data_IF_454296399488
#
_entry.id   IF_454296399488
#
_cell.length_a   1.000
_cell.length_b   1.000
_cell.length_c   1.000
_cell.angle_alpha   90.00
_cell.angle_beta   90.00
_cell.angle_gamma   90.00
#
_symmetry.space_group_name_H-M   'P 1'
#
loop_
_entity.id
_entity.type
_entity.pdbx_description
1 polymer ?
#
# COMPACT_ATOMS: atom_id res chain seq x y z
N UNK A 1 -10.49 -9.45 3.72
CA UNK A 1 -11.12 -9.27 2.33
C UNK A 1 -10.19 -8.97 1.14
N UNK A 2 -9.09 -8.04 1.07
CA UNK A 2 -7.90 -8.06 0.42
C UNK A 2 -7.27 -9.27 0.34
N UNK A 3 -6.01 -9.54 1.57
CA UNK A 3 -5.46 -10.93 1.98
C UNK A 3 -6.43 -11.96 1.25
N UNK A 4 -7.22 -12.04 2.19
CA UNK A 4 -8.15 -13.37 1.62
C UNK A 4 -8.81 -13.69 0.00
N UNK A 5 -8.59 -12.25 -0.68
CA UNK A 5 -9.01 -12.76 -2.19
C UNK A 5 -8.00 -13.01 -2.52
N UNK A 6 -6.63 -12.31 -2.26
CA UNK A 6 -5.39 -12.94 -3.00
C UNK A 6 -5.17 -14.10 -3.23
N UNK A 7 -5.15 -14.66 -1.54
CA UNK A 7 -5.49 -16.03 -1.40
C UNK A 7 -5.95 -16.99 -2.17
N UNK A 8 -7.02 -16.82 -2.28
CA UNK A 8 -8.17 -17.14 -2.87
C UNK A 8 -7.64 -17.47 -4.96
N UNK A 9 -7.16 -16.63 -4.99
CA UNK A 9 -6.70 -16.24 -6.23
C UNK A 9 -5.19 -16.99 -6.33
N UNK A 10 -4.54 -16.81 -6.05
CA UNK A 10 -3.14 -17.41 -5.94
C UNK A 10 -4.03 -19.37 -5.21
N UNK A 11 -4.46 -19.88 -4.86
CA UNK A 11 -4.71 -20.78 -4.84
C UNK A 11 -5.48 -22.00 -5.95
N UNK A 12 -6.14 -20.98 -6.50
CA UNK A 12 -7.10 -21.33 -8.21
C UNK A 12 -5.25 -20.65 -9.39
N UNK A 13 -5.14 -20.02 -9.21
CA UNK A 13 -4.43 -19.88 -10.52
C UNK A 13 -2.49 -19.83 -10.69
N UNK A 14 -2.34 -19.56 -9.26
CA UNK A 14 -0.43 -19.75 -8.83
C UNK A 14 -0.61 -17.96 -8.60
N UNK A 15 0.69 -17.97 -7.68
CA UNK A 15 1.92 -19.20 -7.21
C UNK A 15 1.69 -19.80 -6.19
N UNK A 16 1.81 -21.10 -5.95
CA UNK A 16 1.39 -21.83 -4.75
C UNK A 16 2.15 -21.10 -3.57
N UNK A 17 1.33 -20.95 -2.73
CA UNK A 17 1.55 -20.26 -1.27
C UNK A 17 1.91 -21.24 -0.70
N UNK A 18 3.49 -21.07 0.08
CA UNK A 18 3.40 -21.44 1.51
C UNK A 18 3.48 -20.58 2.33
N UNK A 19 2.77 -21.00 3.43
CA UNK A 19 2.62 -20.09 4.64
C UNK A 19 3.11 -20.71 5.60
N UNK A 20 3.30 -20.24 6.96
CA UNK A 20 3.97 -20.46 8.20
C UNK A 20 5.76 -21.07 7.60
N UNK A 21 6.48 -20.26 6.89
CA UNK A 21 7.51 -20.94 6.21
C UNK A 21 8.57 -19.75 6.62
N UNK A 22 9.30 -20.03 7.41
CA UNK A 22 10.86 -19.48 7.94
C UNK A 22 11.96 -19.83 7.18
N UNK A 23 12.56 -19.29 6.26
CA UNK A 23 13.73 -19.96 5.86
C UNK A 23 14.70 -20.41 6.40
N UNK A 24 15.58 -21.89 6.68
CA UNK A 24 16.58 -21.84 7.67
C UNK A 24 18.04 -21.90 6.72
N UNK A 25 17.44 -22.52 5.55
CA UNK A 25 19.16 -22.45 4.90
C UNK A 25 18.48 -22.16 3.43
N UNK A 26 19.82 -22.63 2.59
CA UNK A 26 19.77 -22.52 1.28
C UNK A 26 21.01 -23.80 0.83
N UNK A 27 20.39 -24.55 0.42
CA UNK A 27 21.37 -25.66 -0.32
C UNK A 27 21.74 -25.54 -1.98
N UNK A 28 23.06 -25.29 -1.92
CA UNK A 28 23.20 -25.47 -4.20
C UNK A 28 23.52 -26.85 -3.94
N UNK A 29 22.87 -27.73 -4.84
CA UNK A 29 23.15 -28.94 -5.20
C UNK A 29 23.78 -29.14 -6.43
N UNK A 30 24.31 -30.35 -6.69
CA UNK A 30 25.69 -30.85 -7.10
C UNK A 30 25.47 -30.79 -8.83
N UNK A 31 23.74 -30.74 -9.30
CA UNK A 31 23.20 -30.47 -10.66
C UNK A 31 22.87 -28.67 -10.65
N UNK A 32 23.42 -28.21 -9.84
CA UNK A 32 23.66 -26.53 -9.72
C UNK A 32 22.16 -26.26 -9.21
N UNK A 33 20.92 -26.45 -9.25
CA UNK A 33 19.41 -26.40 -8.52
C UNK A 33 19.83 -26.15 -6.97
N UNK A 34 19.01 -25.10 -6.74
CA UNK A 34 18.76 -24.91 -5.15
C UNK A 34 17.68 -25.47 -3.93
N UNK A 35 18.31 -25.85 -3.32
CA UNK A 35 16.96 -26.58 -2.39
C UNK A 35 16.71 -25.49 -1.32
N UNK A 36 15.64 -24.93 -0.89
CA UNK A 36 15.34 -24.02 -0.10
C UNK A 36 14.70 -24.97 1.59
N UNK A 37 15.71 -24.90 2.47
CA UNK A 37 14.94 -25.61 3.45
C UNK A 37 13.69 -24.50 4.79
N UNK A 38 12.94 -25.32 5.12
CA UNK A 38 12.42 -24.62 5.93
C UNK A 38 12.57 -24.85 7.29
N UNK A 39 12.07 -23.97 8.34
CA UNK A 39 12.56 -24.49 10.07
C UNK A 39 11.63 -25.85 10.40
N UNK A 40 10.78 -25.81 9.58
CA UNK A 40 9.38 -27.11 9.86
C UNK A 40 9.69 -28.30 9.08
N UNK A 41 10.70 -27.83 8.81
CA UNK A 41 11.17 -29.43 8.39
C UNK A 41 11.20 -29.94 6.06
N UNK A 42 9.88 -28.62 5.83
CA UNK A 42 9.50 -28.62 4.72
C UNK A 42 10.72 -28.47 3.90
N UNK A 43 10.67 -28.49 2.49
CA UNK A 43 11.69 -28.10 1.46
C UNK A 43 11.23 -27.87 0.15
N UNK A 44 12.05 -27.04 -0.49
CA UNK A 44 11.42 -26.77 -2.01
C UNK A 44 13.06 -26.44 -2.96
N UNK A 45 13.01 -27.61 -3.99
CA UNK A 45 14.12 -27.20 -4.70
C UNK A 45 13.63 -26.29 -6.52
N UNK A 46 14.40 -25.59 -6.44
CA UNK A 46 14.35 -24.39 -7.60
C UNK A 46 15.26 -23.85 -8.32
N UNK A 47 15.51 -23.68 -9.52
CA UNK A 47 16.78 -23.05 -10.45
C UNK A 47 16.90 -21.55 -9.68
N UNK A 48 16.01 -21.14 -9.41
CA UNK A 48 16.02 -19.77 -8.66
C UNK A 48 15.50 -19.25 -7.52
N UNK A 49 16.14 -18.41 -6.35
CA UNK A 49 15.53 -17.84 -5.37
C UNK A 49 15.67 -16.26 -5.19
N UNK A 50 14.68 -16.03 -4.97
CA UNK A 50 14.85 -14.42 -4.42
C UNK A 50 14.57 -14.08 -3.70
N UNK A 51 14.91 -13.07 -2.62
CA UNK A 51 15.22 -12.77 -1.51
C UNK A 51 14.32 -11.22 -1.82
N UNK A 52 12.87 -11.45 -1.02
CA UNK A 52 11.86 -10.50 -1.03
C UNK A 52 11.49 -10.00 0.27
N UNK A 53 12.60 -10.33 1.26
CA UNK A 53 12.08 -9.76 2.81
C UNK A 53 11.98 -8.47 3.40
N UNK A 54 12.92 -7.22 2.97
CA UNK A 54 12.35 -6.12 3.10
C UNK A 54 13.64 -5.31 2.18
N UNK A 55 13.78 -4.02 2.97
CA UNK A 55 14.27 -3.15 2.57
C UNK A 55 15.52 -2.58 3.52
N UNK A 56 16.21 -1.78 3.64
CA UNK A 56 17.32 -1.26 4.44
C UNK A 56 17.78 0.16 3.44
N UNK A 57 17.87 1.07 5.00
CA UNK A 57 18.40 2.84 4.45
C UNK A 57 19.76 2.71 3.81
N UNK A 58 20.43 3.61 2.77
CA UNK A 58 21.63 3.49 2.36
C UNK A 58 21.86 4.76 3.15
N UNK A 59 22.58 4.52 4.31
CA UNK A 59 22.59 5.56 5.37
C UNK A 59 23.78 5.44 6.27
N UNK A 60 24.43 4.08 5.85
CA UNK A 60 25.49 3.34 6.85
C UNK A 60 27.55 3.86 6.28
N UNK A 61 27.52 4.35 4.86
CA UNK A 61 28.66 4.66 4.53
C UNK A 61 28.95 5.56 3.21
N UNK A 62 28.09 7.15 4.62
CA UNK A 62 28.53 8.16 3.70
C UNK A 62 28.98 9.26 4.50
N UNK A 63 30.10 8.39 5.50
CA UNK A 63 30.20 9.22 6.82
C UNK A 63 29.32 10.15 7.34
N UNK A 64 28.50 10.06 7.54
CA UNK A 64 27.27 10.72 8.83
C UNK A 64 27.40 11.09 9.97
N UNK A 65 28.20 10.21 10.67
CA UNK A 65 28.68 11.08 11.93
C UNK A 65 29.57 11.86 11.78
N UNK A 66 30.23 12.55 11.03
CA UNK A 66 31.03 13.76 10.64
C UNK A 66 30.21 14.79 10.71
N UNK A 67 28.93 14.64 10.05
CA UNK A 67 27.76 15.82 9.90
C UNK A 67 26.97 15.83 11.20
N UNK A 68 26.96 14.77 12.49
CA UNK A 68 25.95 14.84 12.89
C UNK A 68 24.92 14.33 13.08
N UNK A 69 24.12 14.47 12.22
CA UNK A 69 22.86 13.95 11.98
C UNK A 69 22.71 12.49 12.29
N UNK A 70 21.50 12.79 12.90
CA UNK A 70 20.89 11.61 13.72
C UNK A 70 19.98 10.41 12.97
N UNK A 71 20.26 9.13 13.26
CA UNK A 71 19.35 7.77 12.84
C UNK A 71 18.68 7.53 13.88
N UNK A 72 17.23 6.83 13.72
CA UNK A 72 17.06 6.02 14.88
C UNK A 72 17.45 3.96 14.53
N UNK A 73 17.19 3.69 15.31
CA UNK A 73 17.42 2.24 16.03
C UNK A 73 17.58 1.42 14.48
N UNK A 74 16.88 1.79 13.26
CA UNK A 74 16.72 1.00 12.21
C UNK A 74 17.60 1.45 11.00
N UNK A 75 18.25 2.60 11.68
CA UNK A 75 19.28 3.29 10.63
C UNK A 75 18.54 4.31 9.43
N UNK A 76 17.11 4.94 9.83
CA UNK A 76 16.76 5.98 8.58
C UNK A 76 16.75 7.33 9.57
N UNK A 77 17.42 7.93 8.65
CA UNK A 77 17.07 9.61 9.14
C UNK A 77 16.42 10.08 9.76
N UNK A 78 16.54 10.70 11.18
CA UNK A 78 15.13 11.21 11.74
C UNK A 78 14.69 12.71 11.11
N UNK A 79 13.63 13.01 10.55
CA UNK A 79 13.00 14.13 10.17
C UNK A 79 12.17 14.67 10.58
N UNK A 80 11.59 15.63 10.71
CA UNK A 80 10.34 16.39 11.31
C UNK A 80 9.41 16.44 9.87
N UNK A 81 8.20 17.28 10.17
CA UNK A 81 7.29 17.40 9.41
C UNK A 81 7.65 17.90 7.84
N UNK A 82 8.72 19.24 8.20
CA UNK A 82 9.23 19.81 7.09
C UNK A 82 10.69 19.05 6.27
N UNK A 83 11.12 18.03 6.76
CA UNK A 83 12.29 17.18 6.04
C UNK A 83 13.17 17.48 6.81
N UNK A 84 13.56 18.83 7.82
CA UNK A 84 14.72 18.98 8.74
C UNK A 84 15.45 17.85 9.55
N UNK A 85 16.34 17.92 8.60
CA UNK A 85 17.10 16.88 10.68
C UNK A 85 17.46 17.68 11.20
N UNK A 86 17.87 16.95 12.30
CA UNK A 86 18.33 17.64 13.84
C UNK A 86 19.75 18.78 13.40
N UNK A 87 19.94 18.65 11.97
CA UNK A 87 21.33 19.65 11.84
C UNK A 87 21.11 20.54 10.92
N UNK A 88 20.90 22.05 11.14
CA UNK A 88 20.39 22.85 10.50
C UNK A 88 21.24 23.08 9.22
N UNK A 89 20.49 22.84 8.12
CA UNK A 89 20.91 23.05 6.83
C UNK A 89 20.89 21.48 5.83
N UNK A 90 20.70 20.48 6.95
CA UNK A 90 20.63 19.62 6.35
C UNK A 90 19.27 18.49 6.28
N UNK A 91 18.84 18.26 5.57
CA UNK A 91 17.14 17.49 4.87
C UNK A 91 17.23 16.10 4.56
N UNK A 92 16.35 15.85 4.81
CA UNK A 92 16.27 14.35 4.05
C UNK A 92 14.79 13.76 3.28
N UNK A 93 14.79 13.26 2.48
CA UNK A 93 13.70 12.86 1.52
C UNK A 93 13.58 11.76 1.01
N UNK A 94 12.25 10.72 1.39
CA UNK A 94 12.44 9.95 0.63
C UNK A 94 12.82 8.50 1.18
N UNK A 95 13.04 6.82 1.13
CA UNK A 95 13.21 5.98 1.52
C UNK A 95 14.22 5.86 3.09
N UNK A 96 15.23 6.56 2.89
CA UNK A 96 16.21 6.44 3.82
C UNK A 96 15.95 7.47 5.08
N UNK A 97 14.73 8.05 4.90
CA UNK A 97 13.93 8.45 6.25
C UNK A 97 13.21 7.69 6.81
N UNK A 98 12.43 6.14 6.37
CA UNK A 98 11.57 5.45 7.01
C UNK A 98 10.17 6.02 6.66
N UNK A 99 9.75 7.01 6.12
CA UNK A 99 8.49 7.28 5.62
C UNK A 99 7.71 6.46 4.49
N UNK A 100 6.92 6.51 4.05
CA UNK A 100 5.76 5.78 3.32
C UNK A 100 7.50 5.67 1.85
N UNK A 101 7.47 4.38 1.31
CA UNK A 101 8.21 4.31 0.54
C UNK A 101 7.71 4.12 -1.10
N UNK A 102 7.24 5.61 -1.37
CA UNK A 102 6.81 5.57 -2.81
C UNK A 102 7.64 6.33 -3.42
N UNK A 103 7.55 6.34 -4.88
CA UNK A 103 8.13 7.29 -5.91
C UNK A 103 7.77 8.43 -5.67
N UNK A 104 6.27 8.73 -5.68
CA UNK A 104 5.27 9.91 -5.77
C UNK A 104 5.73 10.75 -4.39
N UNK A 105 5.86 10.07 -3.09
CA UNK A 105 5.98 10.58 -2.24
C UNK A 105 7.35 11.04 -2.21
N UNK A 106 8.06 9.99 -2.72
CA UNK A 106 9.93 11.18 -2.29
C UNK A 106 9.88 12.50 -3.24
N UNK A 107 8.90 12.56 -4.36
CA UNK A 107 9.10 13.05 -5.62
C UNK A 107 8.23 14.82 -4.74
N UNK A 108 6.94 14.47 -3.89
CA UNK A 108 6.43 15.42 -3.82
C UNK A 108 6.98 16.13 -2.60
N UNK A 109 7.82 15.51 -1.80
CA UNK A 109 8.67 16.03 -0.37
C UNK A 109 9.82 16.71 -0.83
N UNK A 110 10.55 16.29 -1.72
CA UNK A 110 11.55 16.91 -2.32
C UNK A 110 10.77 18.51 -3.09
N UNK A 111 9.81 18.44 -3.86
CA UNK A 111 9.48 19.79 -4.51
C UNK A 111 8.91 20.58 -3.33
N UNK A 112 8.44 19.94 -2.36
CA UNK A 112 8.08 20.87 -1.52
C UNK A 112 8.95 21.54 -0.52
N UNK A 113 10.00 20.62 -0.08
CA UNK A 113 11.22 21.44 0.57
C UNK A 113 11.90 22.07 -0.16
N UNK A 114 12.10 22.20 -1.22
CA UNK A 114 12.56 23.29 -2.65
C UNK A 114 11.71 24.76 -2.42
N UNK A 115 10.57 23.85 -2.75
CA UNK A 115 9.27 25.63 -2.63
C UNK A 115 9.53 26.07 -1.34
N UNK A 116 9.91 25.69 -0.16
CA UNK A 116 9.92 25.98 1.33
C UNK A 116 11.11 26.71 1.60
N UNK A 117 12.35 26.11 0.92
CA UNK A 117 13.26 26.76 1.12
C UNK A 117 14.02 27.93 -0.14
N UNK A 118 13.10 28.20 -1.34
CA UNK A 118 13.72 28.60 -2.29
C UNK A 118 12.39 29.61 -2.93
N UNK A 119 11.44 29.45 -2.32
CA UNK A 119 9.74 30.08 -3.15
C UNK A 119 9.38 31.06 -1.82
N UNK A 120 9.71 31.34 -0.70
CA UNK A 120 9.41 32.02 0.75
C UNK A 120 7.89 31.41 0.52
N UNK A 121 7.92 29.76 0.88
CA UNK A 121 6.65 29.56 1.56
C UNK A 121 7.13 28.56 2.58
N UNK A 122 7.19 29.61 3.97
CA UNK A 122 7.39 28.51 5.04
C UNK A 122 7.02 27.47 5.64
N UNK A 123 5.93 27.30 5.17
CA UNK A 123 4.70 26.22 5.92
C UNK A 123 4.67 25.17 4.59
N UNK A 124 5.05 25.63 3.77
CA UNK A 124 5.47 24.28 2.43
C UNK A 124 5.76 22.93 3.29
N UNK A 125 4.95 21.94 3.13
CA UNK A 125 5.39 20.40 3.42
C UNK A 125 4.36 19.69 3.13
N UNK A 126 4.78 17.81 2.94
CA UNK A 126 3.89 17.11 2.57
C UNK A 126 2.97 16.77 3.71
N UNK A 127 1.57 16.30 3.54
CA UNK A 127 1.18 15.60 4.19
C UNK A 127 0.86 14.03 3.59
N UNK A 128 1.62 13.51 5.32
CA UNK A 128 1.27 12.11 4.62
C UNK A 128 0.43 10.87 5.31
N UNK A 129 -0.96 11.44 4.95
CA UNK A 129 -2.11 11.32 5.40
C UNK A 129 -2.60 10.40 4.46
N UNK A 130 -3.19 9.28 4.07
CA UNK A 130 -4.50 8.92 3.20
C UNK A 130 -3.37 9.18 1.60
N UNK A 131 -2.04 8.47 1.34
CA UNK A 131 -1.40 8.36 0.37
C UNK A 131 -1.82 7.25 -0.21
N UNK A 132 -2.59 7.13 -1.45
CA UNK A 132 -3.12 5.97 -2.18
C UNK A 132 -2.15 4.81 -2.82
N UNK A 133 -1.91 3.57 -2.26
CA UNK A 133 -0.76 2.76 -3.00
C UNK A 133 -1.74 1.79 -4.02
N UNK A 134 -0.97 1.30 -5.02
CA UNK A 134 -1.06 0.27 -6.28
C UNK A 134 -0.20 -1.18 -5.38
N UNK A 135 -0.75 -2.34 -5.59
CA UNK A 135 0.26 -3.28 -5.42
C UNK A 135 -0.12 -4.36 -6.71
N UNK A 136 0.24 -4.12 -7.71
CA UNK A 136 0.51 -4.95 -8.90
C UNK A 136 0.63 -6.06 -9.10
N UNK A 137 -0.26 -7.02 -7.84
CA UNK A 137 -0.73 -8.16 -7.66
C UNK A 137 -1.44 -8.98 -8.89
N UNK A 138 -1.83 -10.20 -8.72
CA UNK A 138 -2.51 -10.69 -9.59
C UNK A 138 -3.92 -10.91 -9.04
N UNK A 139 -5.05 -10.38 -9.04
CA UNK A 139 -5.33 -9.17 -9.78
C UNK A 139 -4.54 -8.41 -9.14
N UNK A 140 -4.40 -6.50 -9.69
CA UNK A 140 -4.28 -5.83 -9.04
C UNK A 140 -5.01 -5.42 -7.75
N UNK A 141 -4.27 -4.81 -6.79
CA UNK A 141 -4.53 -4.23 -5.55
C UNK A 141 -4.54 -2.58 -5.49
N UNK A 142 -5.62 -2.12 -5.23
CA UNK A 142 -5.87 -0.55 -4.83
C UNK A 142 -6.44 -0.22 -3.57
N UNK A 143 -5.39 0.30 -2.57
CA UNK A 143 -6.04 1.09 -1.24
C UNK A 143 -5.59 2.28 -0.79
N UNK A 144 -6.42 3.15 -0.17
CA UNK A 144 -6.37 4.58 0.79
C UNK A 144 -6.83 4.48 1.96
N UNK A 145 -5.88 4.89 2.70
CA UNK A 145 -6.77 4.96 3.96
C UNK A 145 -6.94 4.10 4.97
N UNK A 146 -7.62 4.16 6.20
CA UNK A 146 -7.71 3.14 6.93
C UNK A 146 -8.42 1.85 6.59
N UNK A 147 -7.63 0.89 7.22
CA UNK A 147 -8.11 -0.41 6.74
C UNK A 147 -9.81 -0.68 8.39
N UNK A 148 -10.25 -1.66 7.39
CA UNK A 148 -11.79 -1.80 8.54
C UNK A 148 -11.14 -2.44 10.46
N UNK A 149 -10.22 -2.95 10.41
CA UNK A 149 -9.51 -3.27 11.65
C UNK A 149 -8.93 -1.72 12.61
N UNK A 150 -8.13 -1.11 11.35
CA UNK A 150 -7.31 0.35 12.15
C UNK A 150 -8.48 1.11 12.17
N UNK A 151 -10.15 1.34 11.46
CA UNK A 151 -11.00 2.56 11.82
C UNK A 151 -11.39 2.08 13.32
N UNK A 152 -11.40 0.64 13.00
CA UNK A 152 -12.56 -0.12 14.77
C UNK A 152 -11.80 0.32 15.78
N UNK A 153 -10.52 0.19 15.80
CA UNK A 153 -9.87 0.66 16.79
C UNK A 153 -9.49 1.72 17.31
N UNK A 154 -9.47 3.19 16.34
CA UNK A 154 -9.47 4.16 16.02
C UNK A 154 -10.61 4.88 16.61
N UNK A 155 -11.86 4.45 15.85
CA UNK A 155 -13.15 5.58 16.32
C UNK A 155 -14.20 4.44 17.06
N UNK A 156 -13.79 2.66 17.25
CA UNK A 156 -14.84 2.53 17.89
C UNK A 156 -15.78 1.82 17.01
N UNK A 157 -16.40 0.42 17.19
CA UNK A 157 -17.48 -0.28 16.52
C UNK A 157 -18.39 0.36 16.01
N UNK A 158 -19.25 0.88 17.29
CA UNK A 158 -20.51 1.81 17.14
C UNK A 158 -20.44 2.63 15.76
N UNK A 159 -19.20 3.39 15.62
CA UNK A 159 -19.39 4.61 14.90
C UNK A 159 -18.33 4.37 13.45
N UNK A 160 -18.28 2.76 13.01
CA UNK A 160 -17.52 2.38 11.70
C UNK A 160 -19.05 1.65 11.02
N UNK A 161 -19.35 1.88 9.61
CA UNK A 161 -19.97 1.35 9.37
C UNK A 161 -19.27 0.70 7.57
N UNK A 162 -19.68 -0.58 7.38
CA UNK A 162 -18.61 -0.81 6.17
C UNK A 162 -19.84 -1.27 4.92
N UNK A 163 -19.17 -0.83 3.97
CA UNK A 163 -19.66 -1.32 2.27
C UNK A 163 -19.00 -2.33 1.78
N UNK A 164 -19.24 -3.31 1.36
CA UNK A 164 -18.60 -3.98 0.24
C UNK A 164 -19.53 -4.72 -0.93
N UNK A 165 -18.87 -4.87 -2.22
CA UNK A 165 -18.90 -5.24 -3.16
C UNK A 165 -18.50 -6.52 -3.32
N UNK A 166 -18.86 -7.37 -4.02
CA UNK A 166 -18.23 -8.76 -4.83
C UNK A 166 -19.27 -9.33 -5.66
N UNK A 167 -18.41 -9.22 -6.77
CA UNK A 167 -18.48 -10.02 -8.15
C UNK A 167 -16.97 -10.19 -9.20
N UNK A 168 -17.92 -11.37 -10.11
CA UNK A 168 -16.83 -11.53 -10.89
C UNK A 168 -16.30 -10.41 -12.10
N UNK A 169 -14.99 -10.35 -12.31
CA UNK A 169 -15.08 -9.41 -13.46
C UNK A 169 -15.09 -9.74 -14.73
N UNK A 170 -16.24 -8.73 -15.56
CA UNK A 170 -16.68 -9.04 -16.62
C UNK A 170 -15.73 -9.60 -17.61
N UNK A 171 -14.76 -9.35 -18.09
CA UNK A 171 -13.29 -9.71 -18.61
C UNK A 171 -13.37 -11.00 -18.35
N UNK A 172 -13.02 -11.75 -17.20
CA UNK A 172 -13.20 -13.21 -16.75
C UNK A 172 -14.16 -14.23 -17.08
N UNK A 173 -15.64 -12.95 -16.88
CA UNK A 173 -16.75 -14.07 -16.59
C UNK A 173 -17.21 -14.78 -17.19
N UNK A 174 -16.86 -14.70 -19.19
CA UNK A 174 -17.23 -15.53 -19.83
C UNK A 174 -16.30 -16.54 -20.36
N UNK A 175 -15.32 -16.63 -19.36
CA UNK A 175 -14.21 -17.67 -19.41
C UNK A 175 -14.29 -18.79 -18.59
N UNK A 176 -13.32 -19.80 -18.82
CA UNK A 176 -13.54 -20.78 -17.05
C UNK A 176 -12.32 -20.24 -16.51
N UNK A 177 -11.71 -19.03 -16.70
CA UNK A 177 -10.82 -18.46 -15.55
C UNK A 177 -11.51 -17.77 -14.71
N UNK A 178 -12.65 -17.62 -14.06
CA UNK A 178 -13.33 -16.40 -13.63
C UNK A 178 -12.94 -15.95 -12.54
N UNK A 179 -12.34 -15.06 -12.20
CA UNK A 179 -11.74 -14.29 -11.08
C UNK A 179 -12.69 -12.90 -10.21
N UNK A 180 -12.40 -13.23 -9.02
CA UNK A 180 -13.44 -12.38 -8.14
C UNK A 180 -12.64 -10.71 -8.70
N UNK A 181 -13.67 -9.77 -8.17
CA UNK A 181 -13.14 -8.53 -8.04
C UNK A 181 -14.22 -8.24 -6.55
N UNK A 182 -13.46 -7.86 -5.50
CA UNK A 182 -13.99 -7.14 -4.23
C UNK A 182 -13.27 -5.92 -4.12
N UNK A 183 -14.18 -5.28 -3.59
CA UNK A 183 -14.68 -3.60 -3.03
C UNK A 183 -15.06 -3.43 -1.84
N UNK A 184 -14.31 -2.57 -0.85
CA UNK A 184 -14.67 -2.30 0.41
C UNK A 184 -14.49 -0.66 0.65
N UNK A 185 -15.44 0.57 0.97
CA UNK A 185 -15.75 1.47 1.73
C UNK A 185 -15.91 1.00 3.19
N UNK A 186 -14.59 1.80 3.78
CA UNK A 186 -14.93 1.88 5.28
C UNK A 186 -15.12 3.41 5.96
N UNK A 187 -16.59 3.70 6.31
CA UNK A 187 -17.12 4.82 6.84
C UNK A 187 -17.48 5.25 8.58
N UNK A 188 -17.23 5.87 8.62
CA UNK A 188 -17.19 6.56 10.27
C UNK A 188 -18.24 7.72 10.15
N UNK A 189 -18.60 7.84 11.83
CA UNK A 189 -19.86 8.47 12.22
C UNK A 189 -21.25 8.74 11.71
N UNK A 190 -22.29 9.43 11.39
CA UNK A 190 -23.71 9.65 10.88
C UNK A 190 -23.57 10.42 9.71
N UNK A 191 -22.86 11.16 9.48
CA UNK A 191 -22.67 11.34 8.32
C UNK A 191 -21.80 10.58 6.77
N UNK A 192 -20.98 9.45 7.80
CA UNK A 192 -20.77 8.22 6.71
C UNK A 192 -19.26 8.77 6.08
N UNK A 193 -18.55 9.45 6.67
CA UNK A 193 -17.47 9.88 6.14
C UNK A 193 -16.56 8.71 5.95
N UNK A 194 -15.86 8.59 4.44
CA UNK A 194 -14.78 7.42 3.87
C UNK A 194 -13.87 7.59 4.42
N UNK A 195 -13.36 6.66 4.94
CA UNK A 195 -11.52 7.01 5.64
C UNK A 195 -10.70 5.45 5.23
N UNK A 196 -11.72 4.89 4.46
CA UNK A 196 -10.61 4.08 3.72
C UNK A 196 -11.48 3.06 2.94
N UNK A 197 -10.86 3.04 1.61
CA UNK A 197 -11.29 2.38 0.44
C UNK A 197 -10.06 1.69 -0.16
N UNK A 198 -10.81 0.32 -0.35
CA UNK A 198 -9.82 -0.81 -0.85
C UNK A 198 -10.52 -1.48 -1.47
N UNK A 199 -9.83 -2.17 -2.48
CA UNK A 199 -10.38 -3.01 -3.57
C UNK A 199 -9.34 -3.92 -4.34
N UNK A 200 -9.90 -5.16 -4.81
CA UNK A 200 -8.91 -5.86 -5.48
C UNK A 200 -9.52 -6.68 -6.72
N UNK A 201 -9.26 -6.77 -7.70
CA UNK A 201 -9.82 -6.28 -9.12
C UNK A 201 -9.00 -6.35 -10.29
N UNK A 202 -9.76 -6.54 -11.92
CA UNK A 202 -9.06 -5.87 -12.50
C UNK A 202 -9.82 -4.42 -12.92
N UNK A 203 -8.52 -3.35 -13.07
CA UNK A 203 -8.81 -2.01 -13.04
C UNK A 203 -8.52 -1.64 -11.92
N UNK A 204 -8.14 -2.11 -10.84
CA UNK A 204 -8.22 -1.52 -10.03
C UNK A 204 -7.11 -0.39 -9.66
N UNK A 205 -6.31 -1.11 -10.65
CA UNK A 205 -4.52 -0.21 -10.74
C UNK A 205 -4.93 1.19 -11.23
N UNK A 206 -6.11 1.78 -11.57
CA UNK A 206 -6.20 3.05 -12.53
C UNK A 206 -7.35 3.20 -12.02
N UNK A 207 -8.63 3.10 -11.47
CA UNK A 207 -9.35 3.48 -10.69
C UNK A 207 -9.02 4.19 -9.48
N UNK A 208 -8.09 3.89 -8.72
CA UNK A 208 -8.13 4.23 -7.48
C UNK A 208 -7.83 5.83 -7.41
N UNK A 209 -6.94 6.73 -8.39
CA UNK A 209 -6.43 7.97 -8.34
C UNK A 209 -7.53 8.77 -8.00
N UNK A 210 -8.98 8.88 -8.66
CA UNK A 210 -10.24 9.70 -8.73
C UNK A 210 -10.54 9.69 -7.41
N UNK A 211 -10.93 8.39 -6.83
CA UNK A 211 -11.56 8.03 -5.71
C UNK A 211 -10.11 8.72 -4.28
N UNK A 212 -8.76 8.42 -4.47
CA UNK A 212 -8.08 8.86 -3.57
C UNK A 212 -8.62 10.92 -3.41
N UNK A 213 -7.98 11.48 -4.82
CA UNK A 213 -9.01 12.80 -4.32
C UNK A 213 -10.32 13.32 -3.72
N UNK A 214 -11.32 12.21 -3.90
CA UNK A 214 -12.56 12.42 -3.33
C UNK A 214 -12.27 12.35 -1.80
N UNK A 215 -11.61 11.47 -1.24
CA UNK A 215 -11.37 10.95 0.22
C UNK A 215 -10.41 11.91 0.63
N UNK A 216 -9.71 12.42 -0.22
CA UNK A 216 -8.27 13.80 0.03
C UNK A 216 -9.23 15.23 0.11
N UNK A 217 -10.69 15.32 -0.33
CA UNK A 217 -11.28 16.16 -0.14
C UNK A 217 -12.70 16.09 1.30
N UNK A 218 -12.77 14.61 1.72
CA UNK A 218 -13.25 14.52 2.83
C UNK A 218 -14.97 14.54 2.05
N UNK A 219 -15.01 13.00 1.34
CA UNK A 219 -16.53 12.77 0.96
C UNK A 219 -16.71 11.89 1.75
N UNK A 220 -17.94 11.42 1.87
CA UNK A 220 -18.82 11.06 2.49
C UNK A 220 -19.18 9.64 1.46
N UNK A 221 -20.39 9.01 2.21
CA UNK A 221 -20.69 7.87 1.27
C UNK A 221 -22.05 8.44 0.32
N UNK A 222 -22.59 9.51 0.66
CA UNK A 222 -23.83 10.68 -0.10
C UNK A 222 -23.26 11.07 -1.01
N UNK A 223 -21.76 11.37 -1.10
CA UNK A 223 -21.48 11.97 -2.00
C UNK A 223 -21.27 10.93 -3.07
N UNK A 224 -20.82 9.50 -2.68
CA UNK A 224 -20.60 8.56 -3.53
C UNK A 224 -22.01 8.53 -4.69
N UNK A 225 -22.83 7.76 -3.40
CA UNK A 225 -24.22 7.51 -4.10
C UNK A 225 -24.85 8.57 -4.70
N UNK A 226 -24.57 10.05 -4.89
CA UNK A 226 -25.07 11.03 -5.97
C UNK A 226 -23.85 10.91 -7.05
N UNK A 227 -23.21 10.35 -7.30
CA UNK A 227 -22.54 10.23 -8.62
C UNK A 227 -23.00 9.53 -9.23
N UNK A 228 -23.34 9.74 -10.47
CA UNK A 228 -23.75 8.75 -11.58
C UNK A 228 -22.92 7.63 -12.11
N UNK A 229 -23.58 6.46 -12.09
CA UNK A 229 -22.23 5.10 -12.56
C UNK A 229 -21.73 5.34 -13.86
N UNK A 230 -20.92 5.23 -13.95
CA UNK A 230 -20.34 4.80 -15.55
C UNK A 230 -20.64 2.89 -15.80
N UNK A 231 -21.42 2.93 -16.62
CA UNK A 231 -21.34 1.27 -17.33
C UNK A 231 -20.81 0.95 -18.62
N UNK A 232 -20.75 -0.21 -18.53
CA UNK A 232 -20.47 -1.24 -17.93
C UNK A 232 -18.75 -0.75 -17.41
N UNK A 233 -18.57 -0.74 -15.96
CA UNK A 233 -16.91 -0.60 -15.10
C UNK A 233 -16.95 -1.76 -14.15
N UNK A 234 -16.36 -1.75 -13.65
CA UNK A 234 -15.47 -2.43 -12.22
C UNK A 234 -15.84 -1.30 -11.54
N UNK A 235 -15.12 0.10 -11.41
CA UNK A 235 -15.56 1.23 -10.87
C UNK A 235 -17.07 1.60 -10.73
N UNK A 236 -18.07 1.43 -11.10
CA UNK A 236 -19.36 2.10 -10.96
C UNK A 236 -19.93 1.20 -9.37
N UNK A 237 -18.81 -0.29 -9.27
CA UNK A 237 -19.47 -0.57 -7.88
C UNK A 237 -18.85 0.07 -6.80
N UNK A 238 -18.33 1.20 -6.80
CA UNK A 238 -17.59 2.30 -5.62
C UNK A 238 -18.86 3.04 -5.49
N UNK A 239 -19.76 3.36 -6.31
CA UNK A 239 -20.71 4.25 -6.14
C UNK A 239 -21.80 3.64 -6.17
N UNK A 240 -22.23 2.66 -5.95
CA UNK A 240 -23.39 1.91 -5.93
C UNK A 240 -23.15 0.81 -5.00
N UNK A 241 -22.67 1.01 -3.81
CA UNK A 241 -22.76 0.12 -2.92
C UNK A 241 -23.85 0.68 -1.98
N UNK A 242 -24.61 -1.02 -1.31
CA UNK A 242 -25.95 -0.60 -0.17
C UNK A 242 -25.73 -1.35 0.94
#
# INVERSE_FOLDING_TARGET
MISETLVEVMNAEGPQLHTNAIPKAVVKNADGSLTLELEDGRSETVDCLIWAIGREPANDNINLEAAGVKTNEKGYIVVDKYQNTNIEGIYAVGDNTGAVELTPVAVAAGRRLSERLFNNKPDEHLDYSNIPTVVFSHPPIGTVGLTEPQAREQYGDDQVKVYKSSFTAMYTAVTTHRQPCRMKLVCVGSEEKIVGIHGIGFGMDEMLQGFAVALKMGATKKDFDNTVAIHPTAAEEFVTMR
#
